data_IF_311524965975
#
_entry.id   IF_311524965975
#
_cell.length_a   1.000
_cell.length_b   1.000
_cell.length_c   1.000
_cell.angle_alpha   90.00
_cell.angle_beta   90.00
_cell.angle_gamma   90.00
#
_symmetry.space_group_name_H-M   'P 1'
#
loop_
_entity.id
_entity.type
_entity.pdbx_description
1 polymer ?
#
# COMPACT_ATOMS: atom_id res chain seq x y z
N UNK A 1 29.89 2.12 -8.03
CA UNK A 1 29.02 1.77 -6.62
C UNK A 1 29.45 2.59 -5.55
N UNK A 2 29.18 3.94 -5.38
CA UNK A 2 29.95 4.87 -4.30
C UNK A 2 29.23 5.60 -3.76
N UNK A 3 27.71 5.92 -4.30
CA UNK A 3 26.50 6.93 -4.46
C UNK A 3 26.24 6.46 -2.90
N UNK A 4 25.65 5.34 -2.71
CA UNK A 4 24.78 4.80 -1.44
C UNK A 4 25.58 5.00 -0.37
N UNK A 5 26.74 4.95 0.25
CA UNK A 5 27.77 5.07 0.83
C UNK A 5 28.04 6.67 1.36
N UNK A 6 28.15 7.46 0.16
CA UNK A 6 28.31 9.07 0.39
C UNK A 6 27.26 10.16 1.22
N UNK A 7 25.96 9.39 0.71
CA UNK A 7 24.89 10.13 1.34
C UNK A 7 24.23 9.64 2.56
N UNK A 8 24.83 8.19 2.77
CA UNK A 8 24.17 8.02 4.43
C UNK A 8 25.21 8.08 5.25
N UNK A 9 26.73 8.89 4.86
CA UNK A 9 27.39 8.92 5.75
C UNK A 9 27.91 10.74 5.93
N UNK A 10 27.32 11.61 5.21
CA UNK A 10 27.24 12.75 4.82
C UNK A 10 25.89 13.49 5.44
N UNK A 11 24.82 12.88 5.20
CA UNK A 11 23.54 13.05 5.97
C UNK A 11 23.08 12.10 6.79
N UNK A 12 23.49 11.31 7.27
CA UNK A 12 23.21 10.38 8.49
C UNK A 12 21.98 9.59 8.55
N UNK A 13 20.85 9.40 7.23
CA UNK A 13 19.75 8.73 7.18
C UNK A 13 20.13 7.87 7.57
N UNK A 14 20.12 6.86 8.52
CA UNK A 14 20.53 5.23 9.28
C UNK A 14 19.47 5.26 9.68
N UNK A 15 19.15 3.81 9.76
CA UNK A 15 18.42 3.17 10.22
C UNK A 15 18.35 2.75 12.02
N UNK A 16 17.88 2.88 12.31
CA UNK A 16 18.00 2.19 13.99
C UNK A 16 17.79 0.64 13.93
N UNK A 17 19.26 -0.15 14.07
CA UNK A 17 19.05 -1.53 14.37
C UNK A 17 17.99 -2.12 15.08
N UNK A 18 16.86 -1.33 15.95
CA UNK A 18 16.05 -1.64 16.57
C UNK A 18 14.70 -1.59 15.87
N UNK A 19 14.38 -0.54 14.77
CA UNK A 19 13.75 -0.31 13.96
C UNK A 19 13.72 -1.37 13.08
N UNK A 20 14.54 -1.73 12.06
CA UNK A 20 15.08 -2.99 11.35
C UNK A 20 14.34 -4.26 11.88
N UNK A 21 14.96 -4.51 13.03
CA UNK A 21 14.38 -5.93 13.34
C UNK A 21 13.04 -5.54 13.38
N UNK A 22 12.13 -4.73 14.41
CA UNK A 22 10.44 -4.36 14.49
C UNK A 22 9.89 -4.95 12.70
N UNK A 23 11.01 -3.74 11.72
CA UNK A 23 10.06 -3.95 10.25
C UNK A 23 10.15 -5.57 9.34
N UNK A 24 11.68 -5.99 9.99
CA UNK A 24 11.48 -7.48 9.83
C UNK A 24 10.45 -8.89 10.17
N UNK A 25 10.52 -8.34 11.59
CA UNK A 25 9.13 -9.24 12.21
C UNK A 25 7.90 -8.70 11.36
N UNK A 26 7.44 -7.52 11.13
CA UNK A 26 6.40 -6.92 10.47
C UNK A 26 6.17 -7.57 8.64
N UNK A 27 7.19 -7.17 8.32
CA UNK A 27 7.48 -8.47 7.46
C UNK A 27 7.29 -10.01 7.31
N UNK A 28 7.04 -10.56 7.64
CA UNK A 28 6.91 -12.22 7.76
C UNK A 28 5.13 -12.42 8.04
N UNK A 29 4.78 -11.14 8.21
CA UNK A 29 3.37 -10.93 7.81
C UNK A 29 2.50 -10.69 6.61
N UNK A 30 3.45 -9.57 5.87
CA UNK A 30 3.03 -9.00 5.09
C UNK A 30 2.10 -9.67 4.12
N UNK A 31 2.56 -10.41 3.20
CA UNK A 31 1.70 -11.36 2.65
C UNK A 31 -0.07 -11.27 3.02
N UNK A 32 0.08 -11.61 4.45
CA UNK A 32 -1.64 -12.23 4.74
C UNK A 32 -2.33 -10.66 4.99
N UNK A 33 -1.49 -9.92 5.48
CA UNK A 33 -1.65 -8.40 5.60
C UNK A 33 -2.62 -7.90 4.86
N UNK A 34 -2.11 -7.77 3.46
CA UNK A 34 -2.54 -6.98 2.46
C UNK A 34 -3.06 -7.38 1.68
N UNK A 35 -3.49 -9.03 1.63
CA UNK A 35 -4.27 -9.67 0.79
C UNK A 35 -5.52 -9.24 1.81
N UNK A 36 -5.45 -8.78 2.93
CA UNK A 36 -6.80 -8.63 4.08
C UNK A 36 -7.16 -7.01 4.07
N UNK A 37 -6.30 -6.33 3.86
CA UNK A 37 -6.26 -4.66 3.01
C UNK A 37 -7.07 -4.83 2.20
N UNK A 38 -6.74 -5.53 0.87
CA UNK A 38 -7.16 -5.16 -0.02
C UNK A 38 -8.57 -5.32 -0.21
N UNK A 39 -8.82 -6.50 0.23
CA UNK A 39 -10.31 -7.09 0.21
C UNK A 39 -10.97 -6.26 0.88
N UNK A 40 -11.00 -6.02 2.43
CA UNK A 40 -11.95 -5.14 3.41
C UNK A 40 -11.66 -3.53 2.62
N UNK A 41 -10.65 -3.08 1.93
CA UNK A 41 -11.01 -1.69 1.20
C UNK A 41 -11.60 -1.62 0.22
N UNK A 42 -11.82 -2.94 -0.68
CA UNK A 42 -13.05 -2.56 -1.78
C UNK A 42 -14.33 -3.33 -1.43
N UNK A 43 -14.30 -4.48 -0.14
CA UNK A 43 -15.84 -4.20 -0.10
C UNK A 43 -15.96 -2.19 0.90
N UNK A 44 -15.55 -2.18 1.69
CA UNK A 44 -15.85 -0.90 2.56
C UNK A 44 -15.89 0.61 0.89
N UNK A 45 -15.20 0.29 -0.07
CA UNK A 45 -15.23 1.41 -1.21
C UNK A 45 -16.89 1.10 -2.11
N UNK A 46 -17.17 -0.18 -2.26
CA UNK A 46 -18.45 -0.61 -2.36
C UNK A 46 -19.70 -0.24 -1.83
N UNK A 47 -19.32 -0.56 -0.91
CA UNK A 47 -20.48 0.45 0.58
C UNK A 47 -20.55 1.84 0.12
N UNK A 48 -19.67 2.45 0.42
CA UNK A 48 -19.46 3.96 0.62
C UNK A 48 -19.90 4.61 -1.04
N UNK A 49 -19.49 3.28 -2.08
CA UNK A 49 -20.05 3.99 -3.11
C UNK A 49 -21.75 4.09 -3.42
N UNK A 50 -22.37 3.27 -2.49
CA UNK A 50 -24.20 3.09 -2.87
C UNK A 50 -24.90 3.78 -1.58
N UNK A 51 -23.58 4.75 -0.85
CA UNK A 51 -23.77 5.01 0.56
C UNK A 51 -24.75 6.47 0.14
N UNK A 52 -26.17 6.82 0.58
CA UNK A 52 -26.73 7.87 0.15
C UNK A 52 -25.91 9.47 0.95
N UNK A 53 -25.37 8.94 1.87
CA UNK A 53 -24.51 10.61 2.26
C UNK A 53 -22.99 10.68 1.83
N UNK A 54 -22.63 9.68 0.88
CA UNK A 54 -21.16 9.76 0.13
C UNK A 54 -21.14 10.33 -1.37
N UNK A 55 -20.72 11.81 -1.28
CA UNK A 55 -20.53 12.46 -2.94
C UNK A 55 -20.20 11.39 -3.67
N UNK A 56 -18.98 10.88 -2.80
CA UNK A 56 -17.34 10.29 -3.91
C UNK A 56 -16.63 9.31 -3.36
N UNK A 57 -16.55 8.13 -3.96
CA UNK A 57 -15.74 7.39 -3.69
C UNK A 57 -14.28 7.36 -5.01
N UNK A 58 -12.95 7.64 -4.60
CA UNK A 58 -12.06 7.05 -4.95
C UNK A 58 -11.37 5.73 -4.62
N UNK A 59 -11.69 4.57 -5.53
CA UNK A 59 -10.64 3.40 -5.47
C UNK A 59 -10.47 2.19 -6.37
N UNK A 60 -9.23 2.49 -7.06
CA UNK A 60 -8.74 1.97 -8.28
C UNK A 60 -9.49 0.48 -8.39
N UNK A 61 -10.00 -0.05 -7.57
CA UNK A 61 -10.51 -1.31 -7.72
C UNK A 61 -12.33 -1.12 -7.95
N UNK A 62 -12.83 -0.20 -8.14
CA UNK A 62 -14.12 0.26 -8.84
C UNK A 62 -13.96 0.40 -10.31
N UNK A 63 -14.51 -0.30 -10.81
CA UNK A 63 -15.16 -0.64 -12.16
C UNK A 63 -15.43 1.13 -13.32
N UNK A 64 -15.63 1.71 -12.35
CA UNK A 64 -15.71 3.23 -12.55
C UNK A 64 -14.92 4.32 -12.57
N UNK A 65 -13.51 3.58 -12.42
CA UNK A 65 -12.05 4.27 -12.04
C UNK A 65 -11.62 4.53 -13.27
N UNK A 66 -11.23 5.90 -13.63
CA UNK A 66 -10.05 5.96 -14.88
C UNK A 66 -9.08 5.36 -14.53
N UNK A 67 -8.55 4.77 -13.90
CA UNK A 67 -7.18 3.71 -13.87
C UNK A 67 -7.56 2.11 -13.89
N UNK A 68 -9.24 1.94 -13.25
CA UNK A 68 -9.78 0.73 -13.39
C UNK A 68 -8.68 -0.54 -14.06
N UNK A 69 -8.53 -0.13 -15.39
CA UNK A 69 -8.02 -1.60 -16.42
C UNK A 69 -6.25 -1.51 -15.91
N UNK A 70 -5.77 -0.33 -15.39
CA UNK A 70 -4.16 -0.33 -14.89
C UNK A 70 -4.35 -1.25 -13.76
N UNK A 71 -5.15 -0.90 -12.71
CA UNK A 71 -5.09 -1.83 -11.82
C UNK A 71 -5.16 -2.96 -11.65
N UNK A 72 -5.93 -3.54 -12.46
CA UNK A 72 -6.30 -5.24 -12.37
C UNK A 72 -4.99 -5.68 -13.65
N UNK A 73 -4.17 -4.99 -14.54
CA UNK A 73 -3.10 -4.97 -14.46
C UNK A 73 -1.84 -5.30 -14.13
N UNK A 74 -1.32 -4.66 -13.13
CA UNK A 74 -0.67 -4.35 -12.45
C UNK A 74 -0.73 -4.78 -10.70
N UNK A 75 -1.88 -4.90 -10.28
CA UNK A 75 -2.54 -5.00 -9.15
C UNK A 75 -3.03 -6.12 -9.28
N UNK A 76 -2.18 -7.28 -9.19
CA UNK A 76 -3.66 -8.64 -9.59
C UNK A 76 -3.91 -9.11 -7.82
N UNK A 77 -2.85 -9.15 -6.75
CA UNK A 77 -3.80 -9.13 -5.40
C UNK A 77 -3.49 -8.01 -4.43
N UNK A 78 -4.05 -6.95 -5.00
CA UNK A 78 -3.98 -5.91 -4.39
C UNK A 78 -3.34 -4.89 -5.05
#
# INVERSE_FOLDING_TARGET
MKLKSRYTRDFGSCMSPFNAFLFLQGLETLHLRMERHSKNAKEVAEFLKDHPKVDWVVYPGLSNHETHQSAEKYLRNG
#
